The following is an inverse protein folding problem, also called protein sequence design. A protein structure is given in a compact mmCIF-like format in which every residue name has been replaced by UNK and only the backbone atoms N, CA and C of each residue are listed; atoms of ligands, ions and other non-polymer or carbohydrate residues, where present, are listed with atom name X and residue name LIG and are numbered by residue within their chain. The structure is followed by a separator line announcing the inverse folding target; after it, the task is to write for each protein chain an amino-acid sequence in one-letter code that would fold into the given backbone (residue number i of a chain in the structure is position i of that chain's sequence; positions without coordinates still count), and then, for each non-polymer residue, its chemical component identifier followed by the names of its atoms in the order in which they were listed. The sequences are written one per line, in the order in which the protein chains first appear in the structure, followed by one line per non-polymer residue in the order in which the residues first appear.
data_IF_218564166869
#
_entry.id   IF_218564166869
#
_cell.length_a   1.000
_cell.length_b   1.000
_cell.length_c   1.000
_cell.angle_alpha   90.00
_cell.angle_beta   90.00
_cell.angle_gamma   90.00
#
_symmetry.space_group_name_H-M   'P 1'
#
loop_
_entity.id
_entity.type
_entity.pdbx_description
1 polymer ?
#
# COMPACT_ATOMS: atom_id res chain seq x y z
N UNK A 1 -2.12 31.25 2.56
CA UNK A 1 -2.21 30.09 1.51
C UNK A 1 -1.65 30.06 0.35
N UNK A 2 -0.02 30.25 0.59
CA UNK A 2 0.99 30.05 -0.41
C UNK A 2 2.54 29.36 0.30
N UNK A 3 2.30 28.58 1.26
CA UNK A 3 3.54 28.00 1.44
C UNK A 3 3.44 26.62 0.58
N UNK A 4 1.80 26.06 0.96
CA UNK A 4 1.50 24.87 0.74
C UNK A 4 1.75 24.50 -0.72
N UNK A 5 1.39 25.25 -1.37
CA UNK A 5 1.82 25.23 -2.83
C UNK A 5 3.23 25.57 -3.68
N UNK A 6 4.07 26.17 -2.51
CA UNK A 6 5.97 26.08 -3.15
C UNK A 6 5.94 24.71 -2.54
N UNK A 7 5.49 24.00 -1.65
CA UNK A 7 6.41 22.40 -1.37
C UNK A 7 5.89 21.68 -2.31
N UNK A 8 4.27 21.54 -2.93
CA UNK A 8 3.67 20.76 -3.40
C UNK A 8 4.66 20.70 -5.04
N UNK A 9 5.53 22.01 -5.29
CA UNK A 9 5.98 22.20 -6.32
C UNK A 9 7.48 22.05 -6.71
N UNK A 10 7.70 21.79 -5.34
CA UNK A 10 9.26 21.05 -5.64
C UNK A 10 9.46 19.97 -5.83
N UNK A 11 10.38 20.01 -7.20
CA UNK A 11 11.07 18.91 -8.01
C UNK A 11 11.49 17.66 -6.75
N UNK A 12 11.94 18.16 -6.09
CA UNK A 12 12.47 16.83 -4.98
C UNK A 12 11.48 16.24 -4.14
N UNK A 13 10.56 17.04 -3.50
CA UNK A 13 9.11 16.78 -3.20
C UNK A 13 8.24 15.96 -3.34
N UNK A 14 8.08 16.11 -4.60
CA UNK A 14 7.48 15.55 -6.01
C UNK A 14 7.85 14.31 -6.64
N UNK A 15 9.10 14.31 -6.28
CA UNK A 15 10.05 12.45 -6.80
C UNK A 15 10.23 11.81 -5.71
N UNK A 16 10.46 12.59 -4.12
CA UNK A 16 10.27 11.64 -2.84
C UNK A 16 8.66 10.96 -2.69
N UNK A 17 7.61 11.68 -3.18
CA UNK A 17 6.47 11.35 -3.49
C UNK A 17 5.86 10.04 -4.77
N UNK A 18 6.65 10.34 -5.48
CA UNK A 18 6.60 9.68 -7.18
C UNK A 18 7.28 7.89 -6.42
N UNK A 19 8.18 7.93 -5.60
CA UNK A 19 9.11 6.90 -4.97
C UNK A 19 7.89 6.07 -4.18
N UNK A 20 7.63 6.65 -2.86
CA UNK A 20 6.90 6.03 -2.32
C UNK A 20 5.41 5.54 -2.92
N UNK A 21 4.95 6.56 -3.99
CA UNK A 21 3.40 5.68 -4.91
C UNK A 21 4.78 5.00 -5.51
N UNK A 22 5.36 4.96 -6.12
CA UNK A 22 6.49 3.62 -6.84
C UNK A 22 5.87 2.05 -6.03
N UNK A 23 5.93 2.40 -4.94
CA UNK A 23 6.16 1.17 -4.22
C UNK A 23 5.02 0.19 -3.43
N UNK A 24 3.76 1.66 -3.78
CA UNK A 24 2.79 1.60 -3.41
C UNK A 24 2.00 0.95 -5.02
N UNK A 25 2.20 0.83 -5.64
CA UNK A 25 1.65 0.35 -7.33
C UNK A 25 2.22 -0.88 -7.49
N UNK A 26 3.41 -1.62 -6.72
CA UNK A 26 3.73 -2.94 -6.68
C UNK A 26 2.71 -3.80 -6.44
N UNK A 27 1.70 -4.81 -6.77
CA UNK A 27 1.17 -5.84 -6.74
C UNK A 27 1.69 -7.11 -5.95
N UNK A 28 1.43 -6.98 -4.66
CA UNK A 28 1.46 -8.06 -3.84
C UNK A 28 1.01 -9.24 -4.08
N UNK A 29 1.10 -10.77 -3.21
CA UNK A 29 0.21 -11.82 -3.21
C UNK A 29 -1.26 -11.07 -3.07
N UNK A 30 -2.27 -11.94 -4.27
CA UNK A 30 -3.77 -11.60 -4.27
C UNK A 30 -3.78 -9.90 -4.25
N UNK A 31 -2.88 -9.16 -5.29
CA UNK A 31 -3.45 -7.76 -5.17
C UNK A 31 -3.25 -6.66 -4.28
N UNK A 32 -2.58 -7.43 -3.19
CA UNK A 32 -2.81 -6.07 -2.15
C UNK A 32 -1.22 -5.88 -2.09
N UNK A 33 -1.11 -4.76 -0.65
CA UNK A 33 -0.10 -4.19 -0.79
C UNK A 33 0.86 -5.38 0.17
N UNK A 34 2.25 -5.06 -0.26
CA UNK A 34 3.61 -5.57 -0.04
C UNK A 34 3.28 -6.27 1.73
N UNK A 35 3.45 -7.20 2.61
CA UNK A 35 3.42 -7.37 4.15
C UNK A 35 4.43 -6.34 4.45
N UNK A 36 4.43 -5.31 5.96
CA UNK A 36 4.95 -5.03 6.24
C UNK A 36 5.58 -6.20 7.95
N UNK A 37 7.13 -5.84 7.99
CA UNK A 37 7.91 -6.67 8.66
C UNK A 37 7.66 -6.13 10.23
N UNK A 38 7.08 -5.86 10.89
CA UNK A 38 7.40 -5.38 12.86
C UNK A 38 9.02 -5.24 12.71
N UNK A 39 9.61 -3.75 13.42
CA UNK A 39 10.66 -3.73 13.62
C UNK A 39 11.75 -5.18 14.41
N UNK A 40 10.85 -5.90 15.28
CA UNK A 40 10.86 -7.12 15.67
C UNK A 40 10.28 -7.99 14.71
N UNK A 41 9.85 -8.19 13.64
CA UNK A 41 9.51 -9.44 13.03
C UNK A 41 10.82 -9.64 11.84
N UNK A 42 12.02 -10.46 12.10
CA UNK A 42 12.57 -11.25 11.22
C UNK A 42 11.92 -11.50 9.68
N UNK A 43 12.50 -11.65 8.85
CA UNK A 43 11.77 -12.40 7.32
C UNK A 43 12.41 -13.62 7.27
N UNK A 44 13.11 -14.34 8.48
CA UNK A 44 13.54 -15.47 8.75
C UNK A 44 13.68 -15.86 10.10
N UNK A 45 13.06 -16.89 10.30
CA UNK A 45 13.52 -18.24 11.76
C UNK A 45 14.76 -17.75 12.12
N UNK A 46 15.63 -17.13 13.27
CA UNK A 46 16.81 -16.85 13.64
C UNK A 46 17.65 -18.45 13.61
N UNK A 47 16.69 -19.42 14.39
CA UNK A 47 17.44 -21.46 14.49
C UNK A 47 17.47 -21.57 13.14
N UNK A 48 16.32 -21.62 12.19
CA UNK A 48 16.49 -22.55 11.04
C UNK A 48 16.73 -21.56 9.67
N UNK A 49 16.72 -20.32 9.81
CA UNK A 49 16.79 -19.53 8.58
C UNK A 49 15.75 -19.99 7.56
N UNK A 50 14.55 -20.48 7.76
CA UNK A 50 13.25 -20.70 7.31
C UNK A 50 12.65 -19.48 6.74
N UNK A 51 12.20 -18.72 5.94
CA UNK A 51 11.05 -18.02 5.66
C UNK A 51 9.93 -18.07 7.04
N UNK A 52 9.58 -16.94 7.41
CA UNK A 52 8.63 -16.71 8.29
C UNK A 52 7.33 -16.61 7.44
N UNK A 53 6.02 -16.88 7.95
CA UNK A 53 4.85 -16.85 7.28
C UNK A 53 4.40 -14.94 7.08
N UNK A 54 4.39 -14.92 5.90
CA UNK A 54 4.28 -13.27 5.98
C UNK A 54 2.80 -12.93 6.53
N UNK A 55 3.20 -11.62 7.24
CA UNK A 55 1.53 -10.76 7.42
C UNK A 55 1.06 -9.89 6.70
N UNK A 56 -0.28 -9.60 6.39
CA UNK A 56 -0.46 -8.64 5.36
C UNK A 56 -1.61 -8.14 6.91
N UNK A 57 -1.12 -6.73 7.16
CA UNK A 57 -2.30 -5.87 7.86
C UNK A 57 -3.07 -4.88 7.15
N UNK A 58 -4.37 -5.13 7.76
CA UNK A 58 -5.37 -4.36 7.10
C UNK A 58 -4.92 -2.58 7.25
N UNK A 59 -4.52 -2.75 8.28
CA UNK A 59 -3.80 -1.08 8.48
C UNK A 59 -2.97 -0.33 7.19
N UNK A 60 -1.93 -0.96 6.69
CA UNK A 60 -0.93 -0.91 5.82
C UNK A 60 -1.94 -1.03 4.38
N UNK A 61 -2.98 -1.83 4.06
CA UNK A 61 -3.70 -1.70 2.61
C UNK A 61 -4.50 -0.54 3.17
N UNK A 62 -4.91 -0.26 4.13
CA UNK A 62 -6.22 0.82 4.45
C UNK A 62 -5.25 2.28 3.80
N UNK A 63 -3.82 2.20 4.47
CA UNK A 63 -2.72 3.88 4.82
C UNK A 63 -2.52 3.65 2.86
N UNK A 64 -2.27 2.62 2.59
CA UNK A 64 -1.81 2.46 0.93
C UNK A 64 -2.94 2.77 0.45
N UNK A 65 -4.13 2.35 0.28
CA UNK A 65 -5.05 2.96 -0.42
C UNK A 65 -5.71 4.54 -0.42
N UNK A 66 -5.44 4.91 0.78
CA UNK A 66 -5.54 6.51 1.07
C UNK A 66 -4.45 7.35 0.59
N UNK A 67 -3.00 6.91 0.43
CA UNK A 67 -1.91 7.51 -0.09
C UNK A 67 -1.93 7.29 -1.59
N UNK A 68 -2.88 6.34 -2.18
CA UNK A 68 -2.94 6.25 -3.48
C UNK A 68 -3.68 7.10 -4.27
N UNK A 69 -4.68 7.42 -3.30
CA UNK A 69 -5.67 8.39 -3.80
C UNK A 69 -5.67 9.75 -3.82
N UNK A 70 -4.38 10.22 -2.55
CA UNK A 70 -3.91 11.78 -2.26
C UNK A 70 -2.92 11.77 -3.70
N UNK A 71 -2.23 11.03 -3.51
CA UNK A 71 -1.18 11.17 -4.89
C UNK A 71 -1.59 11.23 -6.08
N UNK A 72 -2.97 10.75 -6.31
CA UNK A 72 -3.60 11.30 -7.74
C UNK A 72 -4.29 12.50 -7.26
N UNK A 73 -4.31 13.09 -6.94
CA UNK A 73 -4.95 14.00 -6.24
C UNK A 73 -3.88 15.39 -6.70
N UNK A 74 -2.57 15.33 -6.33
CA UNK A 74 -1.10 15.51 -6.44
C UNK A 74 -0.83 15.71 -7.36
N UNK A 75 -1.12 14.27 -8.69
CA UNK A 75 -0.62 14.33 -10.09
C UNK A 75 -1.33 15.30 -11.17
N UNK A 76 -3.06 15.90 -10.69
CA UNK A 76 -3.59 16.46 -11.29
C UNK A 76 -2.57 17.91 -10.96
N UNK A 77 -2.28 18.03 -9.86
CA UNK A 77 -1.39 19.72 -9.98
C UNK A 77 -0.03 19.42 -10.77
N UNK A 78 0.48 18.31 -11.11
CA UNK A 78 2.10 17.86 -11.56
C UNK A 78 1.27 18.09 -13.23
N UNK A 79 0.10 18.11 -13.85
CA UNK A 79 -0.46 17.71 -15.29
C UNK A 79 -0.04 16.45 -15.79
N UNK A 80 -0.08 15.31 -14.69
CA UNK A 80 0.25 14.17 -15.08
C UNK A 80 -1.31 13.09 -14.68
N UNK A 81 -2.20 13.31 -15.71
CA UNK A 81 -3.36 12.69 -15.72
C UNK A 81 -3.07 10.99 -15.95
N UNK A 82 -2.07 10.84 -16.58
CA UNK A 82 -2.32 9.20 -16.86
C UNK A 82 -1.56 8.56 -15.46
N UNK A 83 -0.69 9.20 -14.45
CA UNK A 83 -0.19 8.41 -12.98
C UNK A 83 -1.43 8.90 -12.87
N UNK A 84 -2.06 10.09 -12.78
CA UNK A 84 -3.84 9.96 -11.57
C UNK A 84 -4.55 9.06 -12.04
N UNK A 85 -4.65 8.46 -13.16
CA UNK A 85 -5.67 7.57 -13.53
C UNK A 85 -4.69 5.85 -13.10
N UNK A 86 -3.89 5.67 -13.54
CA UNK A 86 -2.99 4.35 -12.89
C UNK A 86 -3.15 4.60 -11.71
N UNK A 87 -2.88 5.54 -10.60
CA UNK A 87 -2.90 5.32 -9.11
C UNK A 87 -4.55 5.01 -8.78
N UNK A 88 -5.32 5.94 -9.23
CA UNK A 88 -7.09 4.89 -8.75
C UNK A 88 -7.38 4.01 -10.01
N UNK A 89 -7.41 3.61 -10.19
CA UNK A 89 -6.92 2.21 -11.36
C UNK A 89 -6.50 1.15 -9.70
N UNK A 90 -4.99 1.09 -9.12
CA UNK A 90 -4.90 0.16 -8.17
C UNK A 90 -5.13 0.69 -7.14
N UNK A 91 -5.81 1.72 -6.59
CA UNK A 91 -6.87 2.15 -5.51
C UNK A 91 -8.19 1.21 -5.51
N UNK A 92 -8.53 1.28 -7.04
CA UNK A 92 -9.71 0.22 -7.08
C UNK A 92 -9.67 -1.34 -6.57
N UNK A 93 -8.95 -1.08 -7.85
CA UNK A 93 -8.04 -3.03 -7.63
C UNK A 93 -7.56 -3.67 -5.85
N UNK A 94 -7.05 -2.97 -5.77
CA UNK A 94 -6.45 -2.57 -4.01
C UNK A 94 -8.15 -2.94 -3.25
N UNK A 95 -8.84 -1.64 -3.14
CA UNK A 95 -10.18 -1.97 -2.67
C UNK A 95 -11.04 -3.71 -2.75
N UNK A 96 -11.20 -3.83 -3.66
CA UNK A 96 -11.64 -5.03 -4.40
C UNK A 96 -11.24 -6.49 -3.61
N UNK A 97 -9.78 -6.19 -3.58
CA UNK A 97 -8.38 -7.32 -3.03
C UNK A 97 -8.94 -7.61 -1.49
N UNK A 98 -9.14 -6.01 -0.86
CA UNK A 98 -9.14 -5.60 0.29
C UNK A 98 -10.21 -6.42 1.03
N UNK A 99 -11.65 -5.80 0.40
CA UNK A 99 -12.53 -6.47 0.83
C UNK A 99 -12.75 -8.48 0.90
N UNK A 100 -12.46 -8.37 -0.71
CA UNK A 100 -12.80 -9.78 -0.58
C UNK A 100 -11.68 -10.80 0.46
N UNK A 101 -10.63 -10.18 1.09
CA UNK A 101 -10.13 -10.94 1.46
C UNK A 101 -9.39 -10.61 3.38
N UNK A 102 -10.29 -9.17 4.16
CA UNK A 102 -10.40 -8.91 5.00
C UNK A 102 -11.67 -9.12 5.83
N UNK A 103 -12.90 -8.57 4.98
CA UNK A 103 -13.94 -8.81 5.19
C UNK A 103 -14.57 -10.21 5.84
N UNK A 104 -14.65 -10.49 7.38
CA UNK A 104 -15.34 -11.01 7.87
C UNK A 104 -16.88 -11.61 7.97
N UNK A 105 -17.60 -12.02 6.44
CA UNK A 105 -18.89 -12.11 6.42
C UNK A 105 -19.35 -12.81 8.31
N UNK A 106 -19.11 -13.79 9.02
CA UNK A 106 -19.39 -14.43 9.81
C UNK A 106 -19.66 -13.20 11.11
N UNK A 107 -18.77 -12.54 10.75
CA UNK A 107 -18.60 -11.55 12.30
C UNK A 107 -19.10 -10.32 12.28
N UNK A 108 -19.24 -9.77 10.59
CA UNK A 108 -19.41 -8.48 10.87
C UNK A 108 -18.24 -7.12 10.63
N UNK A 109 -17.33 -7.84 10.33
CA UNK A 109 -16.27 -6.88 10.32
C UNK A 109 -14.65 -7.04 9.50
N UNK A 110 -14.03 -6.19 9.52
CA UNK A 110 -12.86 -6.49 8.94
C UNK A 110 -11.61 -6.87 9.65
N UNK A 111 -10.81 -7.99 9.42
CA UNK A 111 -10.11 -8.49 10.23
C UNK A 111 -8.70 -7.54 10.43
N UNK A 112 -7.66 -7.58 11.20
CA UNK A 112 -6.75 -6.92 11.37
C UNK A 112 -5.38 -7.26 10.38
N UNK A 113 -5.17 -9.12 10.53
CA UNK A 113 -4.61 -9.52 9.49
C UNK A 113 -4.45 -10.70 8.66
N UNK A 114 -4.04 -10.63 7.92
CA UNK A 114 -3.93 -12.56 7.14
C UNK A 114 -2.72 -12.66 7.46
N UNK A 115 -2.78 -13.99 7.51
CA UNK A 115 -1.50 -14.86 7.73
C UNK A 115 -1.18 -15.36 6.26
N UNK A 116 -0.08 -15.56 5.46
CA UNK A 116 0.24 -16.27 4.54
C UNK A 116 1.05 -17.27 4.57
N UNK A 117 1.28 -18.53 4.88
CA UNK A 117 2.12 -19.03 4.91
C UNK A 117 3.06 -19.58 3.81
N UNK A 118 4.05 -19.33 3.80
CA UNK A 118 5.33 -19.56 3.22
C UNK A 118 5.61 -20.97 3.05
N UNK A 119 4.68 -21.88 1.72
CA UNK A 119 4.95 -23.29 1.33
C UNK A 119 6.06 -23.49 0.90
N UNK A 120 6.94 -24.09 1.77
CA UNK A 120 8.53 -24.58 1.19
C UNK A 120 8.06 -25.21 -0.31
#
# INVERSE_FOLDING_TARGET
MTQTTGLIKDETVKQRIRNLVNFLLYRDWKNIIKPDYSIWEESSDAWTSLSIPLQYYGFTQIQGHRKLLAAAMEEKYYKDTKRAELQRKRTQDLSTSFEKLFWNEEKGHFVQVIWQDNKK
#
